data_IF_339572199577
#
_entry.id   IF_339572199577
#
_cell.length_a   1.000
_cell.length_b   1.000
_cell.length_c   1.000
_cell.angle_alpha   90.00
_cell.angle_beta   90.00
_cell.angle_gamma   90.00
#
_symmetry.space_group_name_H-M   'P 1'
#
loop_
_entity.id
_entity.type
_entity.pdbx_description
1 polymer ?
#
# COMPACT_ATOMS: atom_id res chain seq x y z
N UNK A 1 -2.58 -18.70 35.46
CA UNK A 1 -1.19 -17.44 35.04
C UNK A 1 -2.15 -16.35 34.68
N UNK A 2 -2.22 -15.61 35.79
CA UNK A 2 -2.93 -14.36 34.65
C UNK A 2 -1.85 -13.26 33.43
N UNK A 3 -2.64 -13.73 32.36
CA UNK A 3 -1.63 -13.23 31.28
C UNK A 3 -1.48 -12.01 31.39
N UNK A 4 -2.38 -10.87 32.10
CA UNK A 4 -2.34 -8.90 32.76
C UNK A 4 -0.84 -8.60 33.13
N UNK A 5 -0.03 -9.87 33.94
CA UNK A 5 0.93 -9.61 34.68
C UNK A 5 2.29 -9.60 34.05
N UNK A 6 1.96 -10.65 32.63
CA UNK A 6 3.37 -11.12 31.88
C UNK A 6 3.75 -9.56 31.01
N UNK A 7 2.37 -9.31 30.14
CA UNK A 7 2.97 -8.00 29.69
C UNK A 7 2.88 -7.03 30.36
N UNK A 8 2.88 -6.32 31.29
CA UNK A 8 3.35 -5.19 32.39
C UNK A 8 4.90 -5.29 32.92
N UNK A 9 4.97 -6.83 32.95
CA UNK A 9 6.73 -7.05 33.16
C UNK A 9 7.43 -7.11 32.35
N UNK A 10 6.89 -7.15 30.79
CA UNK A 10 7.52 -6.91 29.42
C UNK A 10 7.82 -5.62 29.19
N UNK A 11 7.00 -4.58 29.92
CA UNK A 11 6.84 -3.28 28.90
C UNK A 11 6.36 -3.45 27.61
N UNK A 12 5.29 -4.67 27.73
CA UNK A 12 4.49 -3.74 26.21
C UNK A 12 3.39 -3.49 26.41
N UNK A 13 3.40 -2.14 25.83
CA UNK A 13 1.79 -0.91 26.14
C UNK A 13 1.34 -1.48 25.46
N UNK A 14 0.37 -2.29 25.32
CA UNK A 14 -1.08 -2.20 24.56
C UNK A 14 -2.00 -1.07 25.16
N UNK A 15 -2.20 -0.24 23.57
CA UNK A 15 -2.96 0.88 23.72
C UNK A 15 -4.11 0.30 24.38
N UNK A 16 -4.62 0.95 25.32
CA UNK A 16 -5.90 0.64 26.02
C UNK A 16 -7.03 0.59 24.89
N UNK A 17 -7.94 -1.46 24.64
CA UNK A 17 -8.73 -1.09 23.68
C UNK A 17 -10.04 0.32 23.91
N UNK A 18 -10.19 -0.12 24.85
CA UNK A 18 -11.61 0.87 25.66
C UNK A 18 -11.59 2.65 25.13
N UNK A 19 -9.99 3.18 25.50
CA UNK A 19 -9.77 4.51 25.12
C UNK A 19 -10.02 4.55 23.24
N UNK A 20 -9.75 3.16 22.66
CA UNK A 20 -9.50 3.30 20.98
C UNK A 20 -10.90 3.31 20.73
N UNK A 21 -12.19 2.67 21.28
CA UNK A 21 -13.35 2.66 21.53
C UNK A 21 -14.09 3.68 21.76
N UNK A 22 -13.93 4.37 22.53
CA UNK A 22 -14.25 5.80 23.06
C UNK A 22 -13.98 6.88 22.15
N UNK A 23 -12.61 7.18 21.77
CA UNK A 23 -12.11 8.21 20.46
C UNK A 23 -12.89 7.93 19.56
N UNK A 24 -13.85 9.08 19.04
CA UNK A 24 -14.50 9.47 18.06
C UNK A 24 -13.13 9.49 17.33
N UNK A 25 -12.24 9.92 17.03
CA UNK A 25 -11.57 10.35 15.87
C UNK A 25 -11.01 8.46 15.49
N UNK A 26 -10.50 7.90 16.13
CA UNK A 26 -10.10 6.62 15.96
C UNK A 26 -11.62 5.45 15.63
N UNK A 27 -12.36 5.73 16.04
CA UNK A 27 -13.66 5.51 15.54
C UNK A 27 -14.00 5.61 14.16
N UNK A 28 -13.84 6.82 13.58
CA UNK A 28 -14.02 7.74 12.18
C UNK A 28 -13.20 7.53 11.37
N UNK A 29 -11.73 7.22 12.17
CA UNK A 29 -10.38 6.77 10.89
C UNK A 29 -10.92 5.65 10.54
N UNK A 30 -11.10 4.29 11.57
CA UNK A 30 -11.54 2.75 10.86
C UNK A 30 -12.81 2.90 10.45
N UNK A 31 -13.73 3.80 10.36
CA UNK A 31 -14.86 3.72 9.71
C UNK A 31 -14.68 4.34 7.77
N UNK A 32 -13.67 4.59 7.62
CA UNK A 32 -13.02 5.24 6.75
C UNK A 32 -12.27 4.00 5.84
N UNK A 33 -10.92 3.82 7.22
CA UNK A 33 -10.84 2.44 6.13
C UNK A 33 -11.35 1.45 5.73
N UNK A 34 -12.63 1.30 6.51
CA UNK A 34 -13.86 -0.09 6.00
C UNK A 34 -14.49 0.73 4.79
N UNK A 35 -14.84 1.83 4.63
CA UNK A 35 -15.07 2.32 2.87
C UNK A 35 -14.15 2.39 2.10
N UNK A 36 -12.97 2.28 2.07
CA UNK A 36 -11.92 2.16 1.21
C UNK A 36 -11.82 0.50 1.34
N UNK A 37 -11.75 -0.04 2.00
CA UNK A 37 -11.88 -2.06 1.56
C UNK A 37 -13.00 -1.77 1.30
N UNK A 38 -14.25 -1.35 1.30
CA UNK A 38 -15.79 -1.92 0.31
C UNK A 38 -15.40 -1.94 -1.17
N UNK A 39 -14.28 -0.38 -0.77
CA UNK A 39 -13.98 0.43 -2.81
C UNK A 39 -13.57 -0.52 -3.46
N UNK A 40 -12.14 -1.23 -2.82
CA UNK A 40 -11.63 -2.25 -2.76
C UNK A 40 -11.65 -3.14 -4.05
N UNK A 41 -12.78 -4.00 -2.82
CA UNK A 41 -13.69 -4.64 -3.28
C UNK A 41 -14.36 -4.93 -4.14
N UNK A 42 -15.20 -3.76 -4.64
CA UNK A 42 -16.06 -3.41 -5.68
C UNK A 42 -15.29 -3.39 -7.32
N UNK A 43 -14.00 -2.64 -6.80
CA UNK A 43 -12.21 -2.13 -7.83
C UNK A 43 -12.35 -4.08 -8.52
N UNK A 44 -11.88 -5.04 -7.59
CA UNK A 44 -11.14 -6.42 -7.73
C UNK A 44 -12.48 -6.98 -8.49
N UNK A 45 -13.94 -6.94 -7.82
CA UNK A 45 -14.82 -7.81 -8.75
C UNK A 45 -15.51 -7.07 -10.11
N UNK A 46 -14.74 -5.55 -10.39
CA UNK A 46 -14.67 -5.21 -11.69
C UNK A 46 -13.26 -5.43 -12.52
N UNK A 47 -13.20 -6.59 -12.71
CA UNK A 47 -11.92 -7.38 -13.34
C UNK A 47 -12.15 -6.24 -14.83
N UNK A 48 -11.20 -5.48 -15.09
CA UNK A 48 -11.25 -4.94 -16.28
C UNK A 48 -10.61 -5.58 -17.70
N UNK A 49 -11.98 -6.97 -17.53
CA UNK A 49 -11.38 -7.49 -18.79
C UNK A 49 -9.90 -8.17 -18.80
N UNK A 50 -8.57 -7.89 -17.78
CA UNK A 50 -7.23 -8.64 -18.00
C UNK A 50 -6.69 -8.87 -16.39
N UNK A 51 -7.09 -9.95 -16.23
CA UNK A 51 -6.19 -10.77 -15.07
C UNK A 51 -4.67 -10.74 -15.25
N UNK A 52 -4.23 -10.62 -16.39
CA UNK A 52 -2.80 -10.57 -16.16
C UNK A 52 -2.23 -9.54 -17.21
N UNK A 53 -0.60 -9.20 -16.96
CA UNK A 53 -0.20 -7.78 -17.83
C UNK A 53 0.98 -9.00 -18.03
N UNK A 54 1.59 -8.63 -19.22
CA UNK A 54 3.24 -9.36 -19.99
C UNK A 54 4.05 -8.60 -19.87
N UNK A 55 5.10 -9.01 -19.09
CA UNK A 55 6.20 -8.01 -18.81
C UNK A 55 7.95 -8.48 -18.95
N UNK A 56 7.72 -8.70 -20.50
CA UNK A 56 8.90 -9.85 -21.21
C UNK A 56 8.28 -11.31 -20.97
N UNK A 57 9.14 -11.93 -20.15
CA UNK A 57 8.27 -13.27 -20.11
C UNK A 57 8.26 -13.64 -18.69
N UNK A 58 7.35 -12.58 -18.07
CA UNK A 58 6.85 -12.97 -17.05
C UNK A 58 5.25 -12.38 -17.14
N UNK A 59 4.71 -12.71 -16.29
CA UNK A 59 3.18 -13.04 -16.09
C UNK A 59 2.67 -12.60 -14.93
N UNK A 60 2.02 -11.24 -14.83
CA UNK A 60 2.22 -10.39 -13.46
C UNK A 60 0.07 -10.57 -13.44
N UNK A 61 -0.05 -11.26 -12.33
CA UNK A 61 -1.50 -11.26 -11.92
C UNK A 61 -2.20 -9.78 -11.20
N UNK A 62 -2.75 -9.69 -12.23
CA UNK A 62 -3.77 -8.19 -11.28
C UNK A 62 -4.41 -8.31 -10.22
N UNK A 63 -5.04 -9.09 -10.83
CA UNK A 63 -5.71 -9.77 -9.66
C UNK A 63 -5.79 -10.28 -7.66
N UNK A 64 -4.35 -11.16 -8.46
CA UNK A 64 -3.52 -11.37 -7.12
C UNK A 64 -2.84 -10.26 -6.16
N UNK A 65 -2.30 -9.26 -7.24
CA UNK A 65 -2.46 -8.16 -6.43
C UNK A 65 -3.42 -7.50 -5.82
N UNK A 66 -4.76 -7.19 -6.50
CA UNK A 66 -6.06 -6.32 -6.16
C UNK A 66 -5.80 -7.28 -4.49
N UNK A 67 -6.52 -8.70 -4.84
CA UNK A 67 -6.30 -9.72 -3.49
C UNK A 67 -5.61 -9.54 -2.11
N UNK A 68 -4.63 -8.80 -2.88
CA UNK A 68 -3.33 -8.92 -1.78
C UNK A 68 -3.45 -7.66 -1.23
N UNK A 69 -3.83 -6.43 -1.69
CA UNK A 69 -4.22 -5.24 -0.91
C UNK A 69 -5.58 -5.40 0.02
N UNK A 70 -6.48 -6.20 -0.82
CA UNK A 70 -7.67 -6.15 0.24
C UNK A 70 -7.65 -7.05 1.18
N UNK A 71 -7.02 -7.80 1.47
CA UNK A 71 -6.39 -8.78 2.76
C UNK A 71 -5.54 -8.34 3.44
N UNK A 72 -4.81 -7.10 3.38
CA UNK A 72 -3.51 -6.28 3.81
C UNK A 72 -4.81 -5.69 4.18
N UNK A 73 -5.42 -4.74 4.07
CA UNK A 73 -6.94 -4.05 4.34
C UNK A 73 -7.43 -4.28 5.27
N UNK A 74 -8.12 -5.68 5.45
CA UNK A 74 -8.42 -6.41 6.14
C UNK A 74 -8.13 -6.59 7.48
N UNK A 75 -6.84 -6.72 7.57
CA UNK A 75 -5.72 -6.93 8.38
C UNK A 75 -5.30 -5.48 9.19
N UNK A 76 -5.31 -4.91 8.69
CA UNK A 76 -4.91 -3.46 9.19
C UNK A 76 -5.77 -2.75 10.00
N UNK A 77 -7.65 -2.89 9.37
CA UNK A 77 -9.14 -3.02 10.04
C UNK A 77 -8.57 -3.90 11.33
N UNK A 78 -8.54 -4.88 11.74
CA UNK A 78 -8.62 -6.12 12.41
C UNK A 78 -7.38 -5.45 13.50
N UNK A 79 -6.26 -4.83 13.21
CA UNK A 79 -5.27 -4.27 14.06
C UNK A 79 -5.48 -3.36 15.04
N UNK A 80 -6.46 -2.56 14.22
CA UNK A 80 -7.28 -1.00 14.89
C UNK A 80 -7.73 -1.35 15.56
N UNK A 81 -8.54 -1.96 15.36
CA UNK A 81 -9.89 -2.88 16.43
C UNK A 81 -9.48 -3.36 17.47
N UNK A 82 -8.06 -4.14 17.77
CA UNK A 82 -7.70 -4.75 18.81
C UNK A 82 -6.32 -3.98 19.49
N UNK A 83 -6.14 -2.86 18.97
CA UNK A 83 -5.04 -1.94 19.49
C UNK A 83 -3.80 -2.03 19.12
N UNK A 84 -3.98 -2.89 18.36
CA UNK A 84 -2.26 -3.22 17.85
C UNK A 84 -1.79 -2.31 16.85
N UNK A 85 -1.80 -1.30 17.18
CA UNK A 85 -1.22 -0.08 16.09
C UNK A 85 -0.22 -0.40 15.72
N UNK A 86 1.09 -0.65 16.08
CA UNK A 86 2.63 -0.40 15.44
C UNK A 86 1.94 -2.09 14.32
N UNK A 87 1.63 -2.69 14.47
CA UNK A 87 1.28 -3.58 13.18
C UNK A 87 0.49 -2.78 12.14
N UNK A 88 -0.62 -2.69 13.02
CA UNK A 88 -1.54 -1.64 11.63
C UNK A 88 -0.26 -0.85 10.81
N UNK A 89 0.54 -0.01 11.23
CA UNK A 89 1.75 0.61 10.41
C UNK A 89 2.37 -0.13 9.74
N UNK A 90 2.73 -0.96 10.01
CA UNK A 90 4.25 -2.03 9.51
C UNK A 90 2.90 -2.49 8.47
N UNK A 91 1.63 -2.98 8.63
CA UNK A 91 0.67 -3.06 7.22
C UNK A 91 0.56 -2.64 6.52
N UNK A 92 0.50 -1.13 6.90
CA UNK A 92 -0.30 0.33 6.42
C UNK A 92 1.18 0.41 5.25
N UNK A 93 2.61 0.36 6.05
CA UNK A 93 3.94 0.49 4.79
C UNK A 93 3.49 -0.48 4.00
N UNK A 94 3.50 -1.84 4.17
CA UNK A 94 2.96 -2.42 3.02
C UNK A 94 2.55 -2.58 1.96
N UNK A 95 0.88 -2.21 2.73
CA UNK A 95 -0.14 -1.90 1.67
C UNK A 95 0.24 -0.16 0.47
N UNK A 96 0.61 0.71 1.39
CA UNK A 96 1.03 1.29 0.51
C UNK A 96 2.28 1.25 -0.84
N UNK A 97 3.13 0.68 -0.25
CA UNK A 97 4.16 0.28 -1.31
C UNK A 97 3.98 -0.82 -2.84
N UNK A 98 2.80 -1.50 -2.01
CA UNK A 98 1.71 -2.95 -3.17
C UNK A 98 0.98 -1.95 -3.82
N UNK A 99 -0.01 -1.01 -3.07
CA UNK A 99 -0.46 -0.50 -4.57
C UNK A 99 0.22 1.17 -5.38
N UNK A 100 0.82 1.42 -4.93
CA UNK A 100 2.05 1.84 -5.83
C UNK A 100 2.69 1.16 -7.03
N UNK A 101 3.33 -0.19 -6.78
CA UNK A 101 3.36 -0.92 -7.47
C UNK A 101 2.19 -1.42 -8.85
N UNK A 102 1.06 -1.77 -8.08
CA UNK A 102 -0.50 -1.75 -8.56
C UNK A 102 -0.41 -0.85 -10.05
N UNK A 103 -0.62 0.51 -9.35
CA UNK A 103 -0.82 1.91 -10.46
C UNK A 103 0.88 1.55 -11.76
N UNK A 104 1.81 1.51 -10.82
CA UNK A 104 3.03 1.12 -12.03
C UNK A 104 2.51 0.16 -13.02
N UNK A 105 2.28 -0.94 -12.56
CA UNK A 105 1.99 -1.82 -14.03
C UNK A 105 0.90 -1.55 -14.45
N UNK A 106 -0.28 -0.88 -13.78
CA UNK A 106 -1.45 -0.46 -14.90
C UNK A 106 -1.27 0.56 -15.87
N UNK A 107 0.18 1.21 -15.48
CA UNK A 107 0.58 2.81 -16.50
C UNK A 107 1.44 1.59 -17.31
N UNK A 108 2.16 0.98 -17.22
CA UNK A 108 2.79 0.11 -18.05
C UNK A 108 2.41 -0.65 -19.34
N UNK A 109 1.16 -1.24 -18.52
CA UNK A 109 -0.07 -1.97 -19.97
C UNK A 109 -0.22 -0.96 -20.28
N UNK A 110 -0.84 0.38 -19.90
CA UNK A 110 -1.46 1.36 -20.75
C UNK A 110 -0.38 2.02 -22.22
N UNK A 111 1.00 1.99 -21.56
CA UNK A 111 2.17 2.40 -22.61
C UNK A 111 2.14 1.37 -23.37
N UNK A 112 2.37 -0.15 -23.12
CA UNK A 112 2.30 -0.86 -23.87
C UNK A 112 1.36 -1.17 -24.92
N UNK A 113 0.14 -0.80 -24.52
CA UNK A 113 -1.15 -0.49 -25.42
C UNK A 113 -1.05 0.04 -26.76
N UNK A 114 -0.18 1.52 -26.10
CA UNK A 114 -0.13 2.88 -27.04
C UNK A 114 0.79 2.82 -28.05
N UNK A 115 1.47 2.15 -27.63
CA UNK A 115 3.45 1.49 -28.74
C UNK A 115 4.32 2.63 -28.47
N UNK A 116 4.30 3.49 -27.06
CA UNK A 116 5.23 4.25 -27.03
C UNK A 116 6.29 3.87 -26.30
N UNK A 117 7.46 4.19 -26.91
CA UNK A 117 8.54 4.30 -26.63
C UNK A 117 9.50 3.13 -25.80
N UNK A 118 10.42 1.91 -26.56
CA UNK A 118 10.52 1.30 -26.39
C UNK A 118 11.36 0.98 -25.80
N UNK A 119 12.36 2.10 -25.26
CA UNK A 119 13.18 2.18 -24.16
C UNK A 119 13.31 2.43 -22.75
N UNK A 120 11.80 3.10 -22.64
CA UNK A 120 11.24 3.59 -21.29
C UNK A 120 10.20 2.11 -21.12
N UNK A 121 10.00 1.63 -22.29
CA UNK A 121 9.23 0.29 -21.78
C UNK A 121 10.34 -0.78 -21.12
N UNK A 122 11.38 -0.82 -21.86
CA UNK A 122 12.58 -2.03 -21.23
C UNK A 122 12.77 -1.65 -19.84
N UNK A 123 13.02 -0.24 -19.71
CA UNK A 123 13.31 0.02 -18.01
C UNK A 123 12.12 -0.46 -17.07
N UNK A 124 10.50 -0.45 -17.06
CA UNK A 124 9.87 -0.61 -16.43
C UNK A 124 9.67 -2.12 -16.70
N UNK A 125 9.96 -2.98 -17.46
CA UNK A 125 10.04 -4.10 -17.65
C UNK A 125 11.17 -4.70 -16.73
N UNK A 126 12.05 -4.49 -16.84
CA UNK A 126 13.25 -4.64 -15.57
C UNK A 126 12.99 -4.61 -14.42
N UNK A 127 11.85 -3.22 -13.97
CA UNK A 127 11.91 -3.01 -12.69
C UNK A 127 10.42 -4.06 -11.77
N UNK A 128 9.79 -4.55 -12.93
CA UNK A 128 8.69 -5.00 -12.40
C UNK A 128 9.22 -6.76 -12.18
N UNK A 129 10.35 -6.96 -13.61
CA UNK A 129 11.43 -8.28 -12.98
C UNK A 129 12.15 -8.10 -12.11
N UNK A 130 12.77 -7.29 -11.25
CA UNK A 130 13.45 -6.89 -10.04
C UNK A 130 12.69 -6.83 -8.96
N UNK A 131 11.03 -6.34 -9.05
CA UNK A 131 10.07 -6.67 -7.63
C UNK A 131 9.71 -8.11 -7.50
N UNK A 132 9.39 -8.45 -9.14
CA UNK A 132 9.16 -9.93 -8.62
C UNK A 132 9.92 -10.82 -8.08
N UNK A 133 11.49 -10.52 -8.28
CA UNK A 133 12.46 -11.59 -7.06
C UNK A 133 12.54 -10.62 -6.10
N UNK A 134 12.09 -9.87 -5.28
CA UNK A 134 12.01 -8.94 -3.93
C UNK A 134 13.70 -8.43 -4.42
N UNK A 135 14.18 -7.84 -5.66
CA UNK A 135 15.10 -7.09 -5.62
C UNK A 135 14.99 -5.56 -5.67
N UNK A 136 15.06 -4.76 -5.02
CA UNK A 136 14.12 -3.64 -4.55
C UNK A 136 15.30 -2.65 -5.13
N UNK A 137 16.41 -2.78 -5.58
CA UNK A 137 17.41 -2.26 -5.85
C UNK A 137 17.60 -1.15 -7.21
N UNK A 138 16.72 -1.57 -8.10
CA UNK A 138 16.68 -1.02 -9.22
C UNK A 138 15.39 0.16 -9.12
N UNK A 139 13.89 -0.19 -8.06
CA UNK A 139 12.64 0.18 -8.05
C UNK A 139 12.53 1.06 -6.22
N UNK A 140 12.99 2.65 -6.81
CA UNK A 140 12.45 3.07 -5.81
C UNK A 140 10.64 4.09 -5.69
N UNK A 141 10.44 4.24 -5.03
CA UNK A 141 9.27 4.91 -4.98
C UNK A 141 8.94 6.06 -5.67
N UNK A 142 9.97 6.80 -5.67
CA UNK A 142 10.31 8.17 -6.54
C UNK A 142 10.50 7.62 -7.66
N UNK A 143 10.72 6.69 -8.72
CA UNK A 143 10.69 6.34 -9.85
C UNK A 143 9.48 5.71 -9.69
N UNK A 144 8.75 5.13 -9.21
CA UNK A 144 7.21 4.32 -9.63
C UNK A 144 6.04 5.65 -10.05
N UNK A 145 6.35 6.94 -8.64
CA UNK A 145 5.49 8.14 -8.26
C UNK A 145 6.14 9.28 -9.88
N UNK A 146 7.21 8.83 -10.24
CA UNK A 146 7.75 9.77 -11.59
C UNK A 146 6.60 9.29 -13.02
N UNK A 147 7.07 7.57 -13.22
CA UNK A 147 5.90 7.11 -14.03
C UNK A 147 5.06 7.22 -14.22
N UNK A 148 3.64 7.40 -13.03
CA UNK A 148 2.62 7.61 -12.50
C UNK A 148 2.04 9.14 -12.87
N UNK A 149 2.78 9.69 -12.40
CA UNK A 149 2.83 11.38 -12.87
C UNK A 149 2.70 11.92 -14.35
N UNK A 150 3.68 10.84 -14.96
CA UNK A 150 4.05 10.82 -16.51
C UNK A 150 2.70 10.15 -17.50
N UNK A 151 1.96 10.12 -16.43
CA UNK A 151 0.99 8.76 -17.58
C UNK A 151 -0.38 9.81 -17.62
N UNK A 152 -0.42 10.77 -18.86
CA UNK A 152 -1.97 11.31 -19.05
C UNK A 152 -2.70 11.06 -18.47
N UNK A 153 -3.56 9.69 -18.14
CA UNK A 153 -4.38 9.95 -17.20
C UNK A 153 -5.00 10.00 -15.90
N UNK A 154 -3.43 9.98 -14.84
CA UNK A 154 -3.23 10.26 -13.64
C UNK A 154 -2.72 11.27 -13.34
N UNK A 155 -2.15 12.33 -14.49
CA UNK A 155 -1.58 13.15 -14.16
C UNK A 155 -2.56 14.65 -12.99
N UNK A 156 -3.56 14.60 -13.80
CA UNK A 156 -4.43 15.71 -13.04
C UNK A 156 -4.74 15.12 -11.47
N UNK A 157 -4.79 13.88 -11.61
CA UNK A 157 -5.20 13.26 -9.95
C UNK A 157 -3.83 13.28 -9.02
N UNK A 158 -2.77 13.19 -9.55
CA UNK A 158 -1.42 13.15 -9.01
C UNK A 158 -1.22 14.88 -8.63
N UNK A 159 -1.80 15.53 -9.78
CA UNK A 159 -1.90 17.26 -9.25
C UNK A 159 -2.65 17.58 -8.10
N UNK A 160 -3.78 17.30 -8.55
CA UNK A 160 -5.14 17.43 -7.69
C UNK A 160 -5.16 17.23 -5.93
N UNK A 161 -4.39 16.08 -6.17
CA UNK A 161 -4.26 15.55 -4.86
C UNK A 161 -3.53 15.86 -3.80
N UNK A 162 -1.99 16.62 -4.55
CA UNK A 162 -1.09 16.64 -4.54
C UNK A 162 -0.17 15.32 -3.96
N UNK A 163 -0.11 14.06 -4.78
CA UNK A 163 -0.04 12.58 -4.15
C UNK A 163 1.38 12.63 -3.99
N UNK A 164 2.24 13.60 -4.14
CA UNK A 164 3.84 13.18 -4.13
C UNK A 164 4.01 13.70 -2.49
N UNK A 165 2.91 14.76 -1.99
CA UNK A 165 3.70 15.60 -0.99
C UNK A 165 2.96 14.51 0.18
N UNK A 166 2.21 14.57 0.21
CA UNK A 166 0.75 13.46 0.98
C UNK A 166 1.62 11.71 0.77
N UNK A 167 2.30 11.19 -0.17
CA UNK A 167 3.38 10.44 0.37
C UNK A 167 4.60 10.62 1.18
N UNK A 168 4.97 11.33 0.62
CA UNK A 168 6.34 11.90 1.41
C UNK A 168 5.99 11.92 2.92
N UNK A 169 5.13 12.61 3.30
CA UNK A 169 4.68 13.17 4.56
C UNK A 169 4.31 11.14 5.22
N UNK A 170 3.63 10.69 4.49
CA UNK A 170 3.01 9.54 4.92
C UNK A 170 4.31 8.74 5.46
N UNK A 171 5.37 8.49 4.24
CA UNK A 171 6.20 7.93 4.68
C UNK A 171 7.44 8.40 5.71
N UNK A 172 7.51 9.55 6.03
CA UNK A 172 8.37 10.02 7.29
C UNK A 172 7.58 9.81 8.16
N UNK A 173 6.03 9.89 8.45
CA UNK A 173 5.39 9.12 9.19
C UNK A 173 5.54 7.36 9.92
N UNK A 174 5.07 7.00 8.56
CA UNK A 174 5.25 5.59 8.88
C UNK A 174 7.16 5.14 9.28
N UNK A 175 7.53 5.78 8.87
CA UNK A 175 9.29 5.21 8.87
C UNK A 175 9.42 5.55 10.24
N UNK A 176 8.95 6.47 10.80
CA UNK A 176 9.13 7.05 12.29
C UNK A 176 8.63 6.18 13.16
N UNK A 177 7.66 5.55 13.12
CA UNK A 177 7.31 4.42 13.73
C UNK A 177 7.87 2.86 13.85
N UNK A 178 8.33 2.79 12.40
CA UNK A 178 9.21 1.30 12.54
C UNK A 178 10.72 1.08 13.15
N UNK A 179 11.04 2.89 13.15
CA UNK A 179 12.59 2.88 14.02
C UNK A 179 12.26 3.58 15.44
N UNK A 180 11.76 3.92 15.52
CA UNK A 180 11.35 4.36 17.33
C UNK A 180 10.91 3.73 18.17
N UNK A 181 11.79 2.18 18.10
CA UNK A 181 11.89 1.58 18.98
C UNK A 181 11.39 1.97 20.37
N UNK A 182 10.34 2.26 20.36
CA UNK A 182 9.03 2.21 21.89
C UNK A 182 9.57 3.95 22.77
N UNK A 183 9.96 5.19 21.57
CA UNK A 183 9.64 6.10 22.63
C UNK A 183 7.84 6.38 22.06
N UNK A 184 7.60 6.46 22.87
CA UNK A 184 6.44 7.34 22.72
C UNK A 184 6.30 8.27 24.46
#
# INVERSE_FOLDING_TARGET
>A
MDVPKLDDEMGIRRVNLEVIQADEYCQKAIASIKEIEKLLIRFGSLSFGRDFVMAKSKIVSLQRISTSLELTMGSIISCCENGCIADANALLRKYRDDIFFYLYIMVYDSMHKVGINSTELSKMENQIGSWLKNDMSDMTINKVLKAIASSLSLTDAVNTYNLKASFDEMRKKLNNYVHSNGYW
#
